data_IF_942164969000
#
_entry.id   IF_942164969000
#
_cell.length_a   1.000
_cell.length_b   1.000
_cell.length_c   1.000
_cell.angle_alpha   90.00
_cell.angle_beta   90.00
_cell.angle_gamma   90.00
#
_symmetry.space_group_name_H-M   'P 1'
#
loop_
_entity.id
_entity.type
_entity.pdbx_description
1 polymer ?
#
# COMPACT_ATOMS: atom_id res chain seq x y z
N UNK A 1 9.57 -16.39 -8.06
CA UNK A 1 9.41 -14.87 -8.71
C UNK A 1 8.25 -14.41 -8.27
N UNK A 2 8.98 -13.57 -7.23
CA UNK A 2 8.77 -12.59 -6.27
C UNK A 2 7.86 -11.54 -6.83
N UNK A 3 6.31 -11.57 -7.35
CA UNK A 3 6.24 -10.54 -8.61
C UNK A 3 5.07 -9.87 -7.78
N UNK A 4 5.30 -8.49 -7.06
CA UNK A 4 4.15 -8.01 -6.36
C UNK A 4 3.48 -7.49 -7.80
N UNK A 5 1.72 -7.71 -7.47
CA UNK A 5 0.82 -7.11 -7.61
C UNK A 5 -0.09 -6.05 -7.64
N UNK A 6 -0.26 -4.83 -8.02
CA UNK A 6 -1.13 -4.45 -7.39
C UNK A 6 -2.87 -4.11 -8.19
N UNK A 7 -3.87 -5.00 -7.59
CA UNK A 7 -5.00 -4.81 -8.21
C UNK A 7 -5.80 -3.63 -7.55
N UNK A 8 -6.34 -2.67 -8.84
CA UNK A 8 -6.94 -1.69 -7.84
C UNK A 8 -8.14 -1.93 -8.33
N UNK A 9 -9.37 -1.67 -7.11
CA UNK A 9 -10.68 -1.52 -6.87
C UNK A 9 -11.56 -0.98 -8.31
N UNK A 10 -12.22 -1.41 -9.40
CA UNK A 10 -12.46 0.02 -10.54
C UNK A 10 -13.13 1.16 -10.22
N UNK A 11 -13.65 1.55 -9.09
CA UNK A 11 -14.01 2.95 -8.83
C UNK A 11 -13.59 3.47 -7.22
N UNK A 12 -13.75 4.55 -6.92
CA UNK A 12 -13.40 5.00 -5.99
C UNK A 12 -14.59 4.49 -4.90
N UNK A 13 -14.44 4.54 -3.62
CA UNK A 13 -15.21 4.28 -2.80
C UNK A 13 -15.59 4.83 -1.53
N UNK A 14 -16.61 4.69 -0.48
CA UNK A 14 -16.60 5.37 0.73
C UNK A 14 -16.43 4.72 1.56
N UNK A 15 -15.12 5.27 2.44
CA UNK A 15 -14.80 4.40 3.42
C UNK A 15 -14.85 5.17 4.97
N UNK A 16 -15.40 4.81 5.54
CA UNK A 16 -15.43 5.42 6.99
C UNK A 16 -14.06 4.79 8.02
N UNK A 17 -13.63 5.31 8.79
CA UNK A 17 -12.39 5.23 9.91
C UNK A 17 -13.18 5.48 10.83
N UNK A 18 -13.16 4.42 11.93
CA UNK A 18 -13.82 4.68 13.13
C UNK A 18 -12.70 4.10 13.95
N UNK A 19 -12.53 4.71 15.47
CA UNK A 19 -11.26 4.25 16.54
C UNK A 19 -11.74 3.00 17.37
N UNK A 20 -11.32 2.38 17.47
CA UNK A 20 -11.21 0.86 17.83
C UNK A 20 -10.59 0.75 19.29
N UNK A 21 -11.09 -0.12 20.49
CA UNK A 21 -10.54 -0.45 21.49
C UNK A 21 -10.12 -1.63 21.15
N UNK A 22 -8.91 -2.08 21.35
CA UNK A 22 -7.96 -3.32 21.41
C UNK A 22 -6.97 -3.39 22.34
N UNK A 23 -6.34 -4.46 23.42
CA UNK A 23 -5.57 -4.72 24.70
C UNK A 23 -4.07 -4.67 23.52
N UNK A 24 -4.22 -4.69 22.47
CA UNK A 24 -3.01 -4.59 21.01
C UNK A 24 -2.26 -3.70 21.00
N UNK A 25 -3.43 -2.58 21.02
CA UNK A 25 -3.01 -0.87 20.97
C UNK A 25 -1.82 -0.79 21.60
N UNK A 26 -0.90 0.12 21.42
CA UNK A 26 0.14 0.62 22.21
C UNK A 26 -0.51 1.79 22.78
N UNK A 27 0.41 2.34 23.84
CA UNK A 27 0.32 3.44 24.14
C UNK A 27 0.46 4.61 23.38
N UNK A 28 -0.36 5.87 23.49
CA UNK A 28 -0.14 6.58 22.38
C UNK A 28 -0.12 6.37 20.68
N UNK A 29 -1.04 5.36 20.85
CA UNK A 29 -1.23 5.26 19.75
C UNK A 29 -2.97 5.24 19.46
N UNK A 30 -3.25 5.04 18.09
CA UNK A 30 -4.77 5.17 18.24
C UNK A 30 -5.47 3.72 17.04
N UNK A 31 -5.84 2.80 17.36
CA UNK A 31 -6.15 1.70 16.81
C UNK A 31 -7.31 2.15 15.93
N UNK A 32 -7.32 1.74 14.54
CA UNK A 32 -8.64 2.61 13.23
C UNK A 32 -9.10 1.15 12.91
N UNK A 33 -10.69 1.28 12.85
CA UNK A 33 -10.98 -0.04 11.98
C UNK A 33 -11.67 0.73 10.32
N UNK A 34 -11.17 0.14 9.60
CA UNK A 34 -12.02 1.19 7.77
C UNK A 34 -13.22 0.21 8.08
N UNK A 35 -14.23 1.09 7.01
CA UNK A 35 -15.28 0.38 7.23
C UNK A 35 -15.92 0.73 6.06
N UNK A 36 -16.51 -0.44 4.88
CA UNK A 36 -17.30 0.19 3.56
C UNK A 36 -18.58 -0.49 3.76
N UNK A 37 -19.75 0.07 3.34
CA UNK A 37 -21.17 -0.35 3.65
C UNK A 37 -21.06 -1.26 5.07
N UNK A 38 -20.92 -0.12 6.18
CA UNK A 38 -20.59 -0.85 7.23
C UNK A 38 -20.47 -1.95 7.90
N UNK A 39 -19.69 -2.60 7.08
CA UNK A 39 -18.37 -3.91 7.04
C UNK A 39 -16.97 -3.48 7.43
N UNK A 40 -16.24 -4.34 8.38
CA UNK A 40 -14.94 -3.74 8.73
C UNK A 40 -14.28 -4.61 7.44
N UNK A 41 -13.30 -3.58 6.90
CA UNK A 41 -12.35 -4.40 5.93
C UNK A 41 -11.32 -4.60 5.83
N UNK A 42 -10.46 -3.23 7.02
CA UNK A 42 -9.55 -3.10 7.40
C UNK A 42 -9.26 -2.89 8.92
N UNK A 43 -8.00 -3.23 9.53
CA UNK A 43 -7.41 -2.51 11.15
C UNK A 43 -6.44 -2.46 11.06
N UNK A 44 -6.02 -1.09 11.13
CA UNK A 44 -4.60 -0.51 11.42
C UNK A 44 -4.19 0.61 12.99
N UNK A 45 -3.53 0.36 13.25
CA UNK A 45 -2.46 1.09 14.16
C UNK A 45 -2.03 2.40 13.74
N UNK A 46 -2.55 3.64 13.74
CA UNK A 46 -2.16 4.89 13.65
C UNK A 46 -1.38 6.20 14.49
N UNK A 47 -0.55 6.30 14.49
CA UNK A 47 0.17 7.81 15.70
C UNK A 47 -1.08 8.36 15.34
N UNK A 48 -1.30 9.19 16.76
CA UNK A 48 -2.54 9.86 17.53
C UNK A 48 -2.63 11.16 16.58
N UNK A 49 -1.53 11.86 16.48
CA UNK A 49 -1.74 12.75 15.04
C UNK A 49 -1.83 12.53 13.83
N UNK A 50 -2.02 11.60 13.70
CA UNK A 50 -2.01 11.16 12.08
C UNK A 50 -3.78 10.78 12.10
N UNK A 51 -4.86 10.84 13.16
CA UNK A 51 -5.88 10.65 13.03
C UNK A 51 -6.81 11.52 11.99
N UNK A 52 -6.45 12.70 12.58
CA UNK A 52 -7.46 13.83 11.39
C UNK A 52 -6.92 13.99 9.98
N UNK A 53 -5.77 13.61 10.01
CA UNK A 53 -5.28 13.58 8.56
C UNK A 53 -5.82 12.52 7.37
N UNK A 54 -6.01 11.24 8.57
CA UNK A 54 -6.52 9.98 7.82
C UNK A 54 -8.62 10.61 7.79
N UNK A 55 -8.83 11.16 8.59
CA UNK A 55 -10.29 11.49 8.04
C UNK A 55 -10.48 12.09 7.30
N UNK A 56 -9.40 13.40 6.93
CA UNK A 56 -9.66 14.24 6.10
C UNK A 56 -9.74 13.72 4.76
N UNK A 57 -8.66 12.53 4.45
CA UNK A 57 -8.70 12.22 3.57
C UNK A 57 -9.47 11.36 3.17
N UNK A 58 -10.29 10.57 3.89
CA UNK A 58 -11.77 9.71 3.74
C UNK A 58 -12.81 10.29 3.58
N UNK A 59 -12.86 11.68 3.77
CA UNK A 59 -13.66 12.41 3.73
C UNK A 59 -14.93 12.88 1.85
N UNK A 60 -14.16 12.21 1.15
CA UNK A 60 -14.13 12.20 -0.22
C UNK A 60 -14.26 10.49 -0.89
N UNK A 61 -14.84 9.39 -1.46
CA UNK A 61 -14.83 8.25 -2.01
C UNK A 61 -13.10 8.56 -2.04
N UNK A 62 -12.05 7.44 -1.74
CA UNK A 62 -11.15 7.32 -2.06
C UNK A 62 -10.92 5.80 -3.01
N UNK A 63 -10.12 6.16 -3.69
CA UNK A 63 -9.09 4.78 -4.64
C UNK A 63 -8.45 3.59 -4.02
N UNK A 64 -8.78 2.43 -3.39
CA UNK A 64 -9.29 1.55 -2.81
C UNK A 64 -8.03 0.14 -4.25
N UNK A 65 -6.81 -0.22 -3.55
CA UNK A 65 -6.14 -1.12 -4.25
C UNK A 65 -5.66 -2.26 -3.29
N UNK A 66 -5.88 -3.89 -3.70
CA UNK A 66 -4.76 -4.46 -3.01
C UNK A 66 -3.13 -4.83 -3.70
N UNK A 67 -2.07 -4.80 -2.94
CA UNK A 67 -0.94 -5.20 -3.40
C UNK A 67 -0.81 -6.36 -2.52
N UNK A 68 -0.39 -7.23 -3.66
CA UNK A 68 -0.55 -8.63 -3.10
C UNK A 68 0.58 -9.15 -3.71
N UNK A 69 1.61 -10.52 -2.73
CA UNK A 69 2.84 -11.18 -3.33
C UNK A 69 2.66 -12.74 -3.11
N UNK A 70 2.96 -13.52 -4.00
CA UNK A 70 3.00 -14.77 -3.75
C UNK A 70 4.10 -15.16 -2.48
N UNK A 71 4.07 -16.21 -1.37
CA UNK A 71 5.05 -16.48 -0.61
C UNK A 71 5.76 -17.72 -1.09
N UNK A 72 6.62 -18.62 -0.52
CA UNK A 72 7.39 -19.74 -1.13
C UNK A 72 6.26 -21.18 -0.81
N UNK A 73 5.39 -20.83 -0.10
CA UNK A 73 4.36 -21.81 0.70
C UNK A 73 3.21 -21.61 -0.32
N UNK A 74 3.37 -20.77 -1.60
CA UNK A 74 2.00 -20.68 -2.27
C UNK A 74 1.09 -19.29 -1.90
N UNK A 75 0.65 -19.14 -0.37
CA UNK A 75 0.08 -18.37 -0.26
C UNK A 75 0.24 -16.74 -0.19
N UNK A 76 -0.82 -15.85 -0.86
CA UNK A 76 -0.83 -14.69 -1.03
C UNK A 76 -0.45 -14.15 0.17
N UNK A 77 0.44 -12.86 0.32
CA UNK A 77 0.19 -11.64 1.30
C UNK A 77 -0.18 -10.97 0.45
N UNK A 78 -1.18 -9.92 1.69
CA UNK A 78 -1.68 -8.80 0.70
C UNK A 78 -1.58 -7.47 1.66
N UNK A 79 -2.01 -6.30 0.95
CA UNK A 79 -1.86 -5.09 1.35
C UNK A 79 -2.76 -4.33 0.82
N UNK A 80 -4.44 -4.23 1.92
CA UNK A 80 -5.19 -3.19 1.27
C UNK A 80 -4.68 -2.17 1.38
N UNK A 81 -4.72 -1.40 0.17
CA UNK A 81 -4.07 0.32 -0.09
C UNK A 81 -5.06 1.44 -0.17
N UNK A 82 -4.99 2.32 0.52
CA UNK A 82 -5.64 3.80 -0.42
C UNK A 82 -4.94 3.95 -1.28
N UNK A 83 -5.19 4.42 -2.33
CA UNK A 83 -4.30 4.78 -3.55
C UNK A 83 -4.49 6.25 -3.53
N UNK A 84 -3.29 7.65 -3.33
CA UNK A 84 -3.69 8.59 -2.74
C UNK A 84 -2.75 9.02 -4.27
N UNK A 85 -3.05 10.44 -5.10
CA UNK A 85 -2.41 10.85 -6.12
C UNK A 85 -1.15 11.83 -4.94
N UNK A 86 -0.32 11.86 -5.73
CA UNK A 86 1.01 12.68 -5.41
C UNK A 86 1.46 13.19 -6.39
N UNK A 87 0.95 14.52 -5.78
CA UNK A 87 1.54 15.62 -6.93
C UNK A 87 3.10 15.81 -6.89
N UNK A 88 3.58 15.53 -8.53
CA UNK A 88 4.49 15.24 -8.87
C UNK A 88 5.31 16.27 -8.04
N UNK A 89 6.12 16.53 -7.26
CA UNK A 89 6.94 17.44 -6.79
C UNK A 89 7.83 18.52 -7.93
N UNK A 90 7.53 19.61 -7.61
CA UNK A 90 8.39 20.87 -8.61
C UNK A 90 10.01 20.51 -8.44
N UNK A 91 10.41 19.20 -7.75
CA UNK A 91 11.71 19.14 -7.53
C UNK A 91 12.31 18.30 -8.39
N UNK A 92 12.46 18.60 -10.00
CA UNK A 92 13.28 18.31 -11.00
C UNK A 92 13.57 19.62 -11.97
N UNK A 93 13.01 20.53 -11.59
CA UNK A 93 12.78 21.86 -12.82
C UNK A 93 14.15 23.08 -12.22
N UNK A 94 14.67 22.57 -10.69
CA UNK A 94 15.45 23.44 -10.42
C UNK A 94 16.71 23.89 -10.97
N UNK A 95 16.53 24.71 -12.08
CA UNK A 95 17.67 25.35 -12.59
C UNK A 95 18.15 26.15 -11.33
N UNK A 96 19.92 25.59 -11.73
CA UNK A 96 20.81 25.87 -10.01
C UNK A 96 20.26 26.99 -9.61
N UNK A 97 19.84 26.90 -8.29
CA UNK A 97 20.61 27.63 -7.38
C UNK A 97 22.25 27.77 -7.31
N UNK A 98 23.03 28.19 -8.28
CA UNK A 98 24.16 28.58 -7.93
C UNK A 98 24.12 29.49 -6.75
N UNK A 99 24.41 29.00 -5.21
CA UNK A 99 24.28 29.51 -4.49
C UNK A 99 24.85 28.85 -3.04
N UNK A 100 25.57 27.53 -3.00
CA UNK A 100 26.31 27.37 -1.90
C UNK A 100 26.97 26.41 -2.24
N UNK A 101 28.30 26.39 -2.58
CA UNK A 101 29.13 25.08 -2.71
C UNK A 101 29.44 24.40 -1.70
N UNK A 102 28.51 23.10 -1.20
CA UNK A 102 28.55 22.53 -0.22
C UNK A 102 30.22 21.96 -0.04
N UNK A 103 30.23 21.78 1.46
CA UNK A 103 31.67 21.90 1.46
C UNK A 103 32.46 20.72 1.07
N UNK A 104 31.39 19.77 1.38
CA UNK A 104 31.85 17.93 0.69
C UNK A 104 32.26 17.85 -0.62
N UNK A 105 31.62 18.74 -1.74
CA UNK A 105 32.02 18.74 -2.97
C UNK A 105 33.20 19.27 -3.47
N UNK A 106 33.95 20.01 -2.53
CA UNK A 106 35.39 20.32 -2.39
C UNK A 106 36.32 19.26 -2.89
N UNK A 107 35.90 18.09 -2.16
CA UNK A 107 36.75 16.90 -2.22
C UNK A 107 36.48 15.76 -2.57
N UNK A 108 35.53 16.14 -3.92
CA UNK A 108 35.76 14.62 -4.67
C UNK A 108 36.47 15.43 -6.01
N UNK A 109 36.84 14.42 -6.78
CA UNK A 109 37.58 14.66 -7.74
C UNK A 109 36.62 14.77 -8.90
N UNK A 110 36.78 15.89 -9.73
CA UNK A 110 35.60 16.15 -10.98
C UNK A 110 36.12 15.07 -12.14
N UNK A 111 34.78 14.05 -12.11
CA UNK A 111 34.98 12.66 -13.18
C UNK A 111 35.45 13.26 -14.67
N UNK A 112 35.99 12.09 -15.21
CA UNK A 112 36.75 12.48 -16.62
C UNK A 112 35.62 12.65 -17.64
N UNK A 113 35.62 13.63 -18.40
CA UNK A 113 34.76 14.35 -19.50
C UNK A 113 33.84 12.73 -20.20
N UNK A 114 34.14 11.85 -19.95
CA UNK A 114 33.80 10.76 -21.08
C UNK A 114 32.84 10.19 -20.28
N UNK A 115 32.46 10.46 -19.58
CA UNK A 115 31.75 10.19 -18.20
C UNK A 115 29.65 10.50 -18.58
N UNK A 116 30.10 12.05 -19.20
CA UNK A 116 28.96 12.82 -18.68
C UNK A 116 27.74 12.60 -19.88
N UNK A 117 28.97 11.86 -21.25
CA UNK A 117 27.65 11.81 -22.43
C UNK A 117 26.41 10.80 -22.37
N UNK A 118 26.68 9.81 -21.60
CA UNK A 118 25.83 8.82 -21.55
C UNK A 118 24.37 8.70 -20.21
N UNK A 119 24.81 9.82 -19.29
CA UNK A 119 23.97 10.10 -18.71
C UNK A 119 22.64 11.33 -18.60
N UNK A 120 22.84 11.62 -20.13
CA UNK A 120 21.99 13.05 -20.33
C UNK A 120 20.79 12.27 -21.30
N UNK A 121 20.56 11.43 -21.67
CA UNK A 121 19.53 10.40 -22.40
C UNK A 121 18.66 9.75 -22.14
N UNK A 122 18.67 9.89 -20.76
CA UNK A 122 17.17 8.95 -20.48
C UNK A 122 16.54 9.48 -19.36
N UNK A 123 16.54 10.91 -19.51
CA UNK A 123 15.70 12.13 -19.14
C UNK A 123 14.17 11.46 -20.01
N UNK A 124 13.72 10.51 -19.68
CA UNK A 124 12.14 10.28 -20.03
C UNK A 124 11.05 10.96 -18.73
N UNK A 125 11.05 12.01 -19.32
CA UNK A 125 9.61 13.09 -18.61
C UNK A 125 8.50 12.27 -18.24
N UNK A 126 8.33 10.98 -18.02
CA UNK A 126 7.00 10.56 -17.81
C UNK A 126 6.32 11.17 -16.66
N UNK A 127 5.63 12.43 -17.25
CA UNK A 127 5.10 13.57 -15.95
C UNK A 127 3.51 12.42 -16.03
N UNK A 128 3.55 11.47 -15.98
CA UNK A 128 1.96 11.10 -15.58
C UNK A 128 1.71 11.14 -14.17
N UNK A 129 0.27 11.05 -13.84
CA UNK A 129 0.29 11.37 -12.15
C UNK A 129 0.98 10.05 -11.18
N UNK A 130 1.93 10.44 -10.62
CA UNK A 130 1.96 9.59 -9.87
C UNK A 130 1.25 9.08 -8.45
N UNK A 131 1.23 7.75 -7.93
CA UNK A 131 0.66 7.48 -6.78
C UNK A 131 1.47 6.52 -5.72
N UNK A 132 0.77 7.34 -4.82
CA UNK A 132 1.66 6.56 -3.37
C UNK A 132 0.37 5.68 -3.08
N UNK A 133 0.67 4.47 -2.17
CA UNK A 133 -0.16 3.42 -1.21
C UNK A 133 0.35 3.93 -0.30
N UNK A 134 -0.63 3.76 0.52
CA UNK A 134 -1.06 3.93 1.86
C UNK A 134 -1.46 2.53 2.46
N UNK A 135 -0.87 1.89 2.85
CA UNK A 135 -1.39 0.24 3.46
C UNK A 135 -2.42 0.57 4.73
N UNK A 136 -3.91 0.05 5.07
CA UNK A 136 -4.80 0.14 5.83
C UNK A 136 -4.48 -1.22 6.31
N UNK A 137 -4.30 -2.28 5.96
CA UNK A 137 -4.63 -3.60 6.81
C UNK A 137 -3.98 -4.64 6.09
N UNK A 138 -3.50 -5.62 6.31
CA UNK A 138 -2.90 -6.59 5.91
C UNK A 138 -4.06 -8.19 6.06
N UNK A 139 -4.00 -8.39 5.02
CA UNK A 139 -5.20 -9.95 4.19
C UNK A 139 -3.75 -11.20 4.05
N UNK A 140 -4.90 -12.14 3.80
CA UNK A 140 -3.58 -13.32 3.60
C UNK A 140 -5.04 -14.34 3.02
N UNK A 141 -4.23 -15.36 1.66
CA UNK A 141 -5.15 -16.73 1.06
C UNK A 141 -3.94 -17.28 1.42
N UNK A 142 -4.34 -18.57 1.87
CA UNK A 142 -3.71 -19.75 1.79
C UNK A 142 -3.59 -20.68 0.64
N UNK A 143 -2.58 -20.91 0.18
CA UNK A 143 -2.29 -21.82 -1.10
C UNK A 143 -3.46 -22.87 -1.52
N UNK A 144 -4.40 -23.30 -0.20
CA UNK A 144 -5.42 -24.44 -0.71
C UNK A 144 -6.71 -23.95 -0.68
N UNK A 145 -6.82 -22.57 -0.43
CA UNK A 145 -7.80 -21.79 -0.88
C UNK A 145 -8.03 -20.70 -1.57
N UNK A 146 -6.98 -21.02 -2.72
CA UNK A 146 -6.77 -20.52 -4.13
C UNK A 146 -7.41 -21.05 -5.15
N UNK A 147 -8.08 -19.73 -5.87
CA UNK A 147 -9.19 -20.25 -7.31
C UNK A 147 -7.91 -20.46 -8.39
N UNK A 148 -7.36 -19.14 -8.45
CA UNK A 148 -5.98 -19.19 -9.43
C UNK A 148 -4.78 -19.35 -9.02
N UNK A 149 -4.42 -20.66 -8.84
CA UNK A 149 -2.97 -20.93 -8.43
C UNK A 149 -1.52 -20.34 -9.08
N UNK A 150 -2.32 -20.18 -10.47
CA UNK A 150 -1.06 -19.88 -11.48
C UNK A 150 -1.10 -18.19 -12.09
N UNK A 151 -1.78 -17.51 -11.27
CA UNK A 151 -2.44 -16.22 -11.51
C UNK A 151 -2.64 -15.58 -10.38
N UNK A 152 -1.33 -14.74 -9.66
CA UNK A 152 -2.21 -14.04 -8.52
C UNK A 152 -2.75 -12.70 -8.49
N UNK A 153 -2.50 -11.74 -9.78
CA UNK A 153 -3.57 -11.19 -9.95
C UNK A 153 -4.88 -11.59 -9.98
N UNK A 154 -5.56 -12.57 -10.54
CA UNK A 154 -6.61 -13.17 -10.28
C UNK A 154 -7.56 -13.59 -8.84
N UNK A 155 -6.70 -14.04 -8.13
CA UNK A 155 -6.71 -14.19 -7.12
C UNK A 155 -6.70 -13.06 -5.81
N UNK A 156 -5.86 -12.00 -6.23
CA UNK A 156 -6.12 -11.10 -5.64
C UNK A 156 -6.92 -9.88 -6.20
N UNK A 157 -7.53 -9.94 -7.12
CA UNK A 157 -8.98 -9.62 -7.49
C UNK A 157 -9.89 -9.70 -6.59
N UNK A 158 -10.19 -11.29 -6.85
CA UNK A 158 -11.68 -11.95 -6.25
C UNK A 158 -10.86 -11.86 -4.66
N UNK A 159 -9.53 -12.01 -3.98
CA UNK A 159 -9.54 -10.91 -2.57
C UNK A 159 -9.85 -9.82 -2.26
N UNK A 160 -9.94 -8.68 -3.26
CA UNK A 160 -10.42 -7.33 -3.07
C UNK A 160 -12.25 -7.72 -2.81
N UNK A 161 -12.56 -8.07 -3.66
CA UNK A 161 -13.73 -8.06 -4.21
C UNK A 161 -14.26 -8.65 -3.31
N UNK A 162 -14.18 -9.90 -2.70
CA UNK A 162 -14.61 -10.53 -1.61
C UNK A 162 -14.67 -9.83 0.00
N UNK A 163 -13.58 -8.77 0.42
CA UNK A 163 -13.41 -8.38 1.56
C UNK A 163 -14.40 -6.84 1.08
N UNK A 164 -14.48 -6.29 0.20
CA UNK A 164 -15.31 -5.26 -0.13
C UNK A 164 -16.64 -5.66 0.07
N UNK A 165 -16.98 -7.23 -0.31
CA UNK A 165 -18.54 -7.73 -0.14
C UNK A 165 -18.78 -8.73 1.39
N UNK A 166 -17.89 -8.17 2.39
CA UNK A 166 -17.89 -8.61 3.72
C UNK A 166 -17.50 -10.18 3.79
N UNK A 167 -17.12 -11.06 2.71
CA UNK A 167 -17.13 -12.43 2.54
C UNK A 167 -15.07 -12.97 3.69
N UNK A 168 -14.47 -11.82 3.67
CA UNK A 168 -13.16 -11.85 4.08
C UNK A 168 -13.17 -12.65 5.63
N UNK A 169 -12.64 -13.94 5.88
CA UNK A 169 -13.13 -14.06 7.02
C UNK A 169 -11.37 -13.60 7.94
N UNK A 170 -11.53 -13.74 9.23
CA UNK A 170 -10.48 -13.43 10.11
C UNK A 170 -9.39 -14.27 10.12
N UNK A 171 -8.26 -14.06 9.76
CA UNK A 171 -7.23 -15.18 10.13
C UNK A 171 -7.16 -16.29 11.36
N UNK A 172 -7.64 -15.21 12.17
CA UNK A 172 -7.93 -15.89 13.90
C UNK A 172 -9.25 -16.94 13.73
N UNK A 173 -10.14 -16.79 13.23
CA UNK A 173 -11.43 -17.58 12.77
C UNK A 173 -10.79 -18.71 11.84
N UNK A 174 -10.09 -18.12 10.71
CA UNK A 174 -9.83 -19.77 9.75
C UNK A 174 -8.93 -20.27 10.54
N UNK A 175 -8.09 -20.39 11.13
CA UNK A 175 -6.81 -20.83 12.21
C UNK A 175 -7.44 -21.59 13.35
N UNK A 176 -8.39 -20.98 13.91
CA UNK A 176 -9.55 -21.76 14.59
C UNK A 176 -10.44 -23.21 13.83
N UNK A 177 -11.23 -22.25 12.38
CA UNK A 177 -11.70 -23.46 12.29
C UNK A 177 -11.09 -24.57 11.09
N UNK A 178 -9.60 -24.66 11.42
CA UNK A 178 -9.05 -25.04 10.43
C UNK A 178 -8.17 -26.15 12.06
N UNK A 179 -7.99 -25.58 12.65
CA UNK A 179 -7.38 -26.50 14.15
C UNK A 179 -8.76 -27.32 14.47
N UNK A 180 -10.08 -26.62 14.35
CA UNK A 180 -11.29 -27.88 14.14
C UNK A 180 -11.66 -28.81 13.43
N UNK A 181 -11.39 -28.43 11.92
CA UNK A 181 -11.19 -29.50 11.10
C UNK A 181 -10.20 -30.57 11.55
N UNK A 182 -8.84 -30.21 12.24
CA UNK A 182 -7.98 -31.53 12.03
C UNK A 182 -8.05 -32.75 13.62
N UNK A 183 -9.25 -32.20 13.94
CA UNK A 183 -9.61 -33.38 15.17
C UNK A 183 -10.99 -34.44 14.74
#
# INVERSE_FOLDING_TARGET
MDHLVVVPHPTPIELEARSIRHNSVPDGAVGLGYYYDDRLIARSVVASNALDTIQSLLASPVSVALAAREDDSGNIDGRICLVLPVEPDAADGGEGEEGTAEPWRSSVPAPPPEVESDYAQSGGEDGGPQFALLPIGNVVRAADDRHHPDDVAHDAKEMLENLLAGGGRDAVQKAIDDLLKSI
#
